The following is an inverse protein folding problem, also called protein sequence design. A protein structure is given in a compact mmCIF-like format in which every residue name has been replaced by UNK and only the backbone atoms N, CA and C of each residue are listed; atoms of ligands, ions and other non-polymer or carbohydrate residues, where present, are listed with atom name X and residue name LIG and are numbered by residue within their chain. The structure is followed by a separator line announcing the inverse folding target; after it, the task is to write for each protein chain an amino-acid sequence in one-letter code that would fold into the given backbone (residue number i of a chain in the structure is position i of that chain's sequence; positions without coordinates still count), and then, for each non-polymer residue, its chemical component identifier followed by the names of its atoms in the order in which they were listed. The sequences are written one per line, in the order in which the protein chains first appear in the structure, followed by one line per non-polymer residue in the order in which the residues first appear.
data_IF_911988338003
#
_entry.id   IF_911988338003
#
_cell.length_a   1.000
_cell.length_b   1.000
_cell.length_c   1.000
_cell.angle_alpha   90.00
_cell.angle_beta   90.00
_cell.angle_gamma   90.00
#
_symmetry.space_group_name_H-M   'P 1'
#
loop_
_entity.id
_entity.type
_entity.pdbx_description
1 polymer ?
#
# COMPACT_ATOMS: atom_id res chain seq x y z
N UNK A 1 6.42 -13.79 -24.28
CA UNK A 1 5.98 -14.56 -23.13
C UNK A 1 4.78 -15.00 -23.39
N UNK A 2 4.08 -15.80 -23.47
CA UNK A 2 2.33 -15.66 -23.47
C UNK A 2 1.72 -15.15 -22.43
N UNK A 3 0.67 -14.60 -22.88
CA UNK A 3 -0.34 -13.68 -21.15
C UNK A 3 -0.78 -14.72 -20.75
N UNK A 4 -1.47 -15.55 -20.60
CA UNK A 4 -1.55 -16.63 -20.50
C UNK A 4 -1.13 -17.19 -19.02
N UNK A 5 0.89 -17.57 -19.50
CA UNK A 5 1.53 -17.73 -18.54
C UNK A 5 1.29 -16.70 -17.36
N UNK A 6 1.82 -15.65 -17.89
CA UNK A 6 1.91 -14.18 -16.95
C UNK A 6 0.79 -14.15 -16.23
N UNK A 7 -0.33 -14.55 -16.87
CA UNK A 7 -1.97 -14.39 -15.90
C UNK A 7 -1.63 -15.28 -14.89
N UNK A 8 -1.11 -16.68 -14.99
CA UNK A 8 -1.71 -17.56 -14.34
C UNK A 8 -0.27 -17.55 -13.26
N UNK A 9 0.50 -16.71 -13.59
CA UNK A 9 1.76 -16.70 -12.60
C UNK A 9 1.28 -15.70 -11.34
N UNK A 10 0.97 -14.52 -12.11
CA UNK A 10 0.27 -13.41 -11.23
C UNK A 10 -1.01 -13.42 -10.12
N UNK A 11 -2.06 -14.42 -10.89
CA UNK A 11 -3.24 -15.00 -10.31
C UNK A 11 -2.67 -16.06 -9.16
N UNK A 12 -1.63 -16.80 -9.52
CA UNK A 12 -1.20 -18.08 -8.60
C UNK A 12 -0.53 -17.69 -7.38
N UNK A 13 0.06 -16.37 -7.59
CA UNK A 13 0.96 -15.33 -6.52
C UNK A 13 -0.07 -14.79 -5.61
N UNK A 14 -1.02 -14.38 -6.24
CA UNK A 14 -2.48 -13.72 -5.64
C UNK A 14 -3.02 -14.32 -4.67
N UNK A 15 -3.35 -15.55 -5.49
CA UNK A 15 -4.62 -16.99 -4.59
C UNK A 15 -2.89 -17.46 -2.79
N UNK A 16 -1.89 -17.05 -3.18
CA UNK A 16 -1.50 -17.71 -2.35
C UNK A 16 -1.13 -16.58 -1.33
N UNK A 17 -0.73 -15.50 -1.55
CA UNK A 17 -0.88 -14.10 -0.87
C UNK A 17 -2.48 -13.95 0.09
N UNK A 18 -3.76 -14.24 -0.65
CA UNK A 18 -4.76 -14.69 0.08
C UNK A 18 -4.87 -15.71 0.86
N UNK A 19 -4.47 -16.99 0.74
CA UNK A 19 -4.72 -17.99 1.74
C UNK A 19 -3.67 -17.67 2.90
N UNK A 20 -2.22 -17.12 3.03
CA UNK A 20 -1.12 -16.92 3.81
C UNK A 20 -2.01 -15.66 4.58
N UNK A 21 -2.76 -14.80 4.44
CA UNK A 21 -3.48 -13.68 4.56
C UNK A 21 -4.74 -14.31 5.31
N UNK A 22 -5.25 -15.37 5.12
CA UNK A 22 -6.95 -16.05 5.96
C UNK A 22 -5.96 -16.99 7.02
N UNK A 23 -5.12 -17.72 7.04
CA UNK A 23 -4.63 -17.84 7.47
C UNK A 23 -3.98 -17.00 8.82
N UNK A 24 -3.48 -16.39 8.58
CA UNK A 24 -3.35 -15.02 9.38
C UNK A 24 -4.04 -14.73 10.73
N UNK A 25 -5.46 -14.85 9.59
CA UNK A 25 -6.79 -14.12 10.56
C UNK A 25 -7.08 -15.32 11.24
N UNK A 26 -7.03 -16.62 10.84
CA UNK A 26 -7.68 -17.63 11.83
C UNK A 26 -6.60 -17.56 12.95
N UNK A 27 -5.08 -17.59 12.70
CA UNK A 27 -4.22 -17.47 13.81
C UNK A 27 -4.20 -16.19 15.14
N UNK A 28 -4.63 -15.19 14.42
CA UNK A 28 -5.02 -13.88 14.93
C UNK A 28 -6.28 -14.22 15.90
N UNK A 29 -7.57 -14.93 15.00
CA UNK A 29 -8.64 -15.47 15.98
C UNK A 29 -8.52 -16.48 17.03
N UNK A 30 -7.15 -17.34 16.46
CA UNK A 30 -7.51 -18.16 17.71
C UNK A 30 -6.50 -17.79 18.82
N UNK A 31 -5.61 -16.69 18.71
CA UNK A 31 -4.28 -16.24 19.98
C UNK A 31 -4.88 -15.11 20.52
N UNK A 32 -6.01 -13.95 19.77
CA UNK A 32 -6.64 -12.79 19.91
C UNK A 32 -7.80 -12.90 20.61
N UNK A 33 -8.72 -13.77 20.01
CA UNK A 33 -9.89 -13.64 20.19
C UNK A 33 -10.95 -13.16 18.83
N UNK A 34 -11.98 -12.66 19.09
CA UNK A 34 -12.70 -12.21 18.04
C UNK A 34 -13.04 -10.92 18.99
N UNK A 35 -12.53 -10.14 20.03
CA UNK A 35 -13.04 -9.01 20.98
C UNK A 35 -12.56 -8.20 20.21
N UNK A 36 -12.35 -6.58 21.08
CA UNK A 36 -12.22 -5.42 20.90
C UNK A 36 -10.58 -5.44 21.03
N UNK A 37 -9.68 -5.99 21.02
CA UNK A 37 -8.16 -6.15 20.66
C UNK A 37 -8.19 -6.73 19.34
N UNK A 38 -8.74 -7.99 18.80
CA UNK A 38 -8.68 -8.43 17.43
C UNK A 38 -8.92 -7.15 16.56
N UNK A 39 -10.37 -6.30 16.82
CA UNK A 39 -10.78 -5.31 16.15
C UNK A 39 -9.73 -4.24 15.99
N UNK A 40 -9.42 -3.69 17.15
CA UNK A 40 -8.19 -2.94 17.42
C UNK A 40 -6.95 -3.35 16.31
N UNK A 41 -6.02 -4.53 16.35
CA UNK A 41 -5.05 -4.99 15.24
C UNK A 41 -5.65 -5.11 13.84
N UNK A 42 -6.92 -5.36 13.36
CA UNK A 42 -7.09 -5.10 12.10
C UNK A 42 -7.33 -3.69 11.61
N UNK A 43 -8.05 -2.82 12.67
CA UNK A 43 -7.91 -1.58 12.13
C UNK A 43 -6.55 -0.79 12.41
N UNK A 44 -5.94 -1.15 13.31
CA UNK A 44 -4.54 -0.70 13.02
C UNK A 44 -3.66 -1.30 11.20
N UNK A 45 -3.96 -2.44 10.84
CA UNK A 45 -3.92 -2.66 9.96
C UNK A 45 -4.39 -2.07 8.77
N UNK A 46 -5.81 -1.75 8.98
CA UNK A 46 -6.47 -1.02 7.56
C UNK A 46 -6.31 0.38 7.37
N UNK A 47 -6.07 0.96 8.52
CA UNK A 47 -5.52 2.43 8.17
C UNK A 47 -4.52 2.94 7.19
N UNK A 48 -3.25 2.17 7.51
CA UNK A 48 -1.89 2.53 6.76
C UNK A 48 -2.20 1.68 5.20
N UNK A 49 -2.94 0.57 4.98
CA UNK A 49 -3.26 -0.16 4.27
C UNK A 49 -4.19 0.73 3.40
N UNK A 50 -5.92 1.92 3.24
CA UNK A 50 -6.24 2.60 2.85
C UNK A 50 -5.74 3.73 2.22
N UNK A 51 -4.26 4.42 2.97
CA UNK A 51 -3.70 5.56 2.55
C UNK A 51 -2.40 5.19 0.99
N UNK A 52 -2.29 3.99 1.34
CA UNK A 52 -1.38 2.80 0.54
C UNK A 52 -1.95 2.25 -0.48
N UNK A 53 -3.35 2.06 -0.74
CA UNK A 53 -4.28 2.26 -1.60
C UNK A 53 -4.82 3.03 -2.52
N UNK A 54 -5.28 4.05 -1.59
CA UNK A 54 -5.29 6.11 -2.63
C UNK A 54 -4.15 6.31 -2.85
N UNK A 55 -3.21 6.61 -2.42
CA UNK A 55 -1.64 7.08 -2.62
C UNK A 55 -1.11 6.21 -3.47
N UNK A 56 -0.58 4.98 -3.67
CA UNK A 56 0.31 4.51 -4.49
C UNK A 56 0.41 3.55 -5.59
N UNK A 57 -1.70 2.81 -4.85
CA UNK A 57 -1.73 1.53 -5.83
C UNK A 57 -2.58 2.01 -7.12
N UNK A 58 -3.38 2.92 -7.53
CA UNK A 58 -4.15 3.40 -8.55
C UNK A 58 -3.41 4.92 -8.80
N UNK A 59 -3.40 6.05 -8.80
CA UNK A 59 -3.51 7.52 -9.32
C UNK A 59 -1.69 7.39 -9.51
N UNK A 60 -0.96 7.15 -8.24
CA UNK A 60 0.43 7.44 -8.50
C UNK A 60 0.81 5.91 -9.41
N UNK A 61 0.58 4.81 -9.43
CA UNK A 61 1.13 4.34 -10.97
C UNK A 61 0.93 4.42 -11.71
N UNK A 62 -0.63 4.95 -11.89
CA UNK A 62 -0.84 5.08 -13.34
C UNK A 62 -0.30 6.25 -14.23
N UNK A 63 0.34 7.40 -13.39
CA UNK A 63 0.57 8.75 -13.79
C UNK A 63 2.66 8.46 -13.46
N UNK A 64 3.06 7.68 -12.71
CA UNK A 64 4.88 7.28 -12.61
C UNK A 64 5.43 6.78 -13.50
N UNK A 65 4.35 5.47 -13.71
CA UNK A 65 5.14 3.95 -14.41
C UNK A 65 5.17 4.99 -16.28
N UNK A 66 3.97 5.29 -17.00
CA UNK A 66 4.35 5.90 -18.31
C UNK A 66 5.37 7.30 -18.27
N UNK A 67 5.03 7.64 -17.03
CA UNK A 67 6.44 9.27 -17.39
C UNK A 67 8.14 8.08 -17.23
N UNK A 68 8.35 7.13 -16.36
CA UNK A 68 9.52 6.94 -16.14
C UNK A 68 9.42 5.91 -17.52
N UNK A 69 8.50 5.36 -17.61
CA UNK A 69 8.85 4.72 -19.24
C UNK A 69 9.45 5.22 -20.38
N UNK A 70 8.72 6.84 -20.64
CA UNK A 70 8.63 7.61 -21.61
C UNK A 70 10.51 8.14 -21.01
N UNK A 71 10.70 8.70 -19.99
CA UNK A 71 12.23 8.81 -19.85
C UNK A 71 13.36 8.10 -20.34
N UNK A 72 13.37 6.83 -19.68
CA UNK A 72 13.94 5.85 -20.08
C UNK A 72 14.20 5.43 -21.56
N UNK A 73 12.94 5.73 -22.10
CA UNK A 73 13.24 5.33 -23.71
C UNK A 73 13.94 6.36 -24.07
N UNK A 74 13.65 7.62 -24.28
CA UNK A 74 13.61 8.85 -24.98
C UNK A 74 15.36 9.05 -24.37
N UNK A 75 15.34 9.84 -23.08
CA UNK A 75 16.58 9.95 -22.36
C UNK A 75 17.48 9.33 -21.71
N UNK A 76 17.06 7.97 -21.73
CA UNK A 76 17.89 6.91 -21.12
C UNK A 76 18.00 6.42 -19.51
N UNK A 77 18.78 5.76 -18.74
CA UNK A 77 18.70 5.27 -17.69
C UNK A 77 19.19 6.59 -16.51
N UNK A 78 20.15 7.28 -16.66
CA UNK A 78 20.53 8.63 -15.70
C UNK A 78 19.10 9.59 -15.44
N UNK A 79 18.30 9.81 -16.75
CA UNK A 79 17.47 10.69 -16.88
C UNK A 79 16.05 10.38 -15.81
N UNK A 80 15.69 8.89 -16.03
CA UNK A 80 14.86 8.16 -15.36
C UNK A 80 15.09 8.28 -14.11
N UNK A 81 15.98 7.95 -13.64
CA UNK A 81 16.53 7.79 -12.30
C UNK A 81 16.30 9.04 -11.68
N UNK A 82 16.79 10.47 -12.18
CA UNK A 82 16.33 11.45 -11.87
C UNK A 82 15.36 11.79 -11.35
N UNK A 83 14.12 11.67 -12.09
CA UNK A 83 12.91 11.79 -12.43
C UNK A 83 12.35 10.89 -11.25
N UNK A 84 12.73 9.69 -10.86
CA UNK A 84 12.82 8.55 -9.58
C UNK A 84 12.98 9.61 -8.43
N UNK A 85 14.20 9.75 -8.40
CA UNK A 85 14.77 10.41 -7.02
C UNK A 85 13.74 11.98 -6.83
N UNK A 86 13.65 13.02 -7.83
CA UNK A 86 12.68 13.56 -7.53
C UNK A 86 11.02 13.43 -6.83
N UNK A 87 10.55 12.76 -7.59
CA UNK A 87 9.51 11.98 -7.12
C UNK A 87 9.38 11.24 -6.44
N UNK A 88 10.38 10.81 -5.31
CA UNK A 88 10.25 10.29 -4.40
C UNK A 88 10.42 10.88 -2.79
N UNK A 89 11.07 11.69 -3.53
CA UNK A 89 12.28 12.68 -2.54
C UNK A 89 10.71 13.65 -2.31
N UNK A 90 9.68 14.09 -2.87
CA UNK A 90 8.60 14.81 -2.83
C UNK A 90 7.58 13.91 -1.81
N UNK A 91 7.25 12.82 -2.37
CA UNK A 91 6.57 11.75 -2.00
C UNK A 91 6.89 11.44 -0.54
N UNK A 92 8.59 11.54 -0.12
CA UNK A 92 9.16 10.99 1.07
C UNK A 92 8.53 12.39 2.00
N UNK A 93 8.72 13.19 1.82
CA UNK A 93 8.90 15.19 2.52
C UNK A 93 7.01 14.83 2.79
N UNK A 94 5.96 14.88 1.85
CA UNK A 94 4.97 14.53 2.04
C UNK A 94 4.19 13.87 3.01
N UNK A 95 4.64 12.83 2.92
CA UNK A 95 4.40 11.18 3.61
C UNK A 95 4.88 11.35 5.12
N UNK A 96 6.26 11.86 5.72
CA UNK A 96 6.63 12.60 6.35
C UNK A 96 5.80 13.32 7.60
N UNK A 97 5.04 14.61 6.85
CA UNK A 97 4.59 15.50 7.11
C UNK A 97 3.15 14.55 7.47
N UNK A 98 2.32 14.22 6.88
CA UNK A 98 0.92 13.75 6.87
C UNK A 98 1.13 12.90 8.08
N UNK A 99 2.17 11.47 7.99
CA UNK A 99 2.17 10.10 9.07
C UNK A 99 2.50 11.42 10.23
N UNK A 100 2.99 12.41 10.33
CA UNK A 100 3.50 13.21 11.77
C UNK A 100 1.92 13.58 12.26
N UNK A 101 1.02 14.87 11.19
CA UNK A 101 -0.26 15.18 11.28
C UNK A 101 -1.29 14.53 11.99
N UNK A 102 -1.14 12.98 10.80
CA UNK A 102 -2.09 12.28 11.34
C UNK A 102 -1.85 11.25 12.88
N UNK A 103 -0.76 10.98 13.16
CA UNK A 103 -0.67 10.53 14.32
C UNK A 103 -0.72 11.91 15.83
N UNK A 104 -0.86 13.11 15.46
CA UNK A 104 -1.39 14.11 16.25
C UNK A 104 -2.90 13.57 16.12
N UNK A 105 -3.58 13.77 14.95
CA UNK A 105 -4.81 13.63 15.04
C UNK A 105 -6.14 12.48 15.21
N UNK A 106 -4.80 11.13 15.49
CA UNK A 106 -5.45 9.78 15.93
C UNK A 106 -6.62 9.99 16.83
N UNK A 107 -6.75 10.61 18.34
CA UNK A 107 -8.38 11.03 18.88
C UNK A 107 -8.80 11.01 18.09
N UNK A 108 -9.06 11.62 16.62
CA UNK A 108 -10.45 12.23 16.24
C UNK A 108 -10.72 11.05 14.94
N UNK A 109 -9.16 10.73 14.22
CA UNK A 109 -9.30 9.92 13.02
C UNK A 109 -9.76 8.15 13.59
N UNK A 110 -9.59 8.16 14.46
CA UNK A 110 -9.74 7.12 15.40
C UNK A 110 -11.65 6.89 15.13
N UNK A 111 -12.13 8.00 15.99
CA UNK A 111 -13.63 8.21 15.68
C UNK A 111 -14.07 8.16 14.63
N UNK A 112 -13.57 8.76 13.43
CA UNK A 112 -14.20 8.63 12.06
C UNK A 112 -14.35 6.97 11.78
N UNK A 113 -13.09 6.07 12.41
CA UNK A 113 -12.71 4.94 11.42
C UNK A 113 -13.02 3.58 11.91
N UNK A 114 -13.18 3.60 13.76
CA UNK A 114 -13.76 2.83 14.54
C UNK A 114 -14.55 3.56 15.93
N UNK A 115 -15.55 3.73 15.30
CA UNK A 115 -16.37 4.15 16.18
C UNK A 115 -16.65 3.23 17.64
N UNK A 116 -16.38 2.27 17.38
CA UNK A 116 -17.27 1.04 18.05
C UNK A 116 -15.84 0.24 18.98
#
# INVERSE_FOLDING_TARGET
MSLLKSAATVGGLTMVSRVLGFIRDQLVAFTVGTGPVAEAFFVALRFPNLFRALFAEGAFNSAFVPLFAKRIEGEGAPAARALAVEVFSVLLAWLVVFCAAAMVAMPWLMVVLAPG
#
